data_IF_816498401561
#
_entry.id   IF_816498401561
#
_cell.length_a   1.000
_cell.length_b   1.000
_cell.length_c   1.000
_cell.angle_alpha   90.00
_cell.angle_beta   90.00
_cell.angle_gamma   90.00
#
_symmetry.space_group_name_H-M   'P 1'
#
loop_
_entity.id
_entity.type
_entity.pdbx_description
1 polymer ?
#
# COMPACT_ATOMS: atom_id res chain seq x y z
N UNK A 1 -67.40 -4.00 -18.82
CA UNK A 1 -66.24 -2.86 -17.90
C UNK A 1 -65.95 -3.73 -16.82
N UNK A 2 -66.31 -4.24 -16.41
CA UNK A 2 -65.85 -5.16 -14.77
C UNK A 2 -64.38 -5.97 -15.72
N UNK A 3 -64.39 -6.75 -16.68
CA UNK A 3 -63.45 -7.96 -16.79
C UNK A 3 -62.24 -7.01 -17.50
N UNK A 4 -62.53 -5.46 -17.78
CA UNK A 4 -61.46 -5.15 -18.60
C UNK A 4 -60.48 -4.42 -17.57
N UNK A 5 -61.09 -3.70 -16.54
CA UNK A 5 -60.92 -3.11 -14.83
C UNK A 5 -59.74 -4.47 -14.15
N UNK A 6 -60.23 -5.64 -13.99
CA UNK A 6 -59.50 -6.68 -13.81
C UNK A 6 -58.40 -7.33 -14.50
N UNK A 7 -58.63 -6.99 -16.00
CA UNK A 7 -57.15 -6.75 -16.36
C UNK A 7 -56.18 -6.45 -16.24
N UNK A 8 -56.77 -5.03 -16.50
CA UNK A 8 -55.61 -3.72 -16.19
C UNK A 8 -55.38 -3.85 -15.03
N UNK A 9 -55.94 -3.83 -13.85
CA UNK A 9 -55.60 -4.03 -12.26
C UNK A 9 -54.33 -5.51 -12.51
N UNK A 10 -54.34 -6.37 -12.79
CA UNK A 10 -53.41 -7.25 -12.79
C UNK A 10 -52.41 -6.77 -13.91
N UNK A 11 -52.28 -6.39 -14.70
CA UNK A 11 -51.24 -5.79 -15.82
C UNK A 11 -50.48 -4.39 -15.00
N UNK A 12 -51.05 -3.79 -13.85
CA UNK A 12 -50.87 -2.76 -13.17
C UNK A 12 -49.74 -3.34 -11.92
N UNK A 13 -50.32 -4.63 -11.32
CA UNK A 13 -49.81 -5.42 -10.29
C UNK A 13 -48.70 -6.24 -10.48
N UNK A 14 -48.76 -7.05 -11.73
CA UNK A 14 -47.52 -7.47 -12.68
C UNK A 14 -46.32 -6.41 -12.66
N UNK A 15 -46.71 -5.29 -13.47
CA UNK A 15 -45.39 -4.42 -13.40
C UNK A 15 -45.03 -3.50 -12.29
N UNK A 16 -45.77 -4.09 -11.57
CA UNK A 16 -45.20 -3.40 -9.65
C UNK A 16 -44.21 -4.30 -9.07
N UNK A 17 -44.62 -5.23 -9.33
CA UNK A 17 -43.66 -6.81 -8.82
C UNK A 17 -42.35 -6.60 -9.63
N UNK A 18 -42.58 -6.39 -10.99
CA UNK A 18 -41.37 -6.99 -11.71
C UNK A 18 -40.24 -5.48 -11.55
N UNK A 19 -41.10 -4.15 -11.18
CA UNK A 19 -40.56 -2.77 -10.57
C UNK A 19 -39.44 -3.17 -9.44
N UNK A 20 -40.33 -3.64 -8.74
CA UNK A 20 -39.47 -4.26 -7.22
C UNK A 20 -38.37 -5.08 -7.27
N UNK A 21 -38.80 -6.43 -8.27
CA UNK A 21 -37.71 -7.09 -8.33
C UNK A 21 -36.58 -6.78 -9.20
N UNK A 22 -36.61 -6.03 -10.05
CA UNK A 22 -35.37 -5.50 -10.80
C UNK A 22 -34.81 -3.95 -9.24
N UNK A 23 -35.11 -3.64 -8.46
CA UNK A 23 -35.08 -2.39 -7.31
C UNK A 23 -34.25 -3.84 -6.45
N UNK A 24 -34.49 -4.86 -5.76
CA UNK A 24 -33.80 -5.39 -4.88
C UNK A 24 -32.41 -6.08 -5.63
N UNK A 25 -32.79 -6.55 -7.17
CA UNK A 25 -31.51 -7.01 -8.14
C UNK A 25 -30.54 -5.93 -7.73
N UNK A 26 -30.71 -4.55 -8.32
CA UNK A 26 -29.98 -3.50 -8.39
C UNK A 26 -29.11 -3.01 -7.15
N UNK A 27 -30.39 -3.47 -6.14
CA UNK A 27 -29.64 -2.72 -4.37
C UNK A 27 -28.55 -4.19 -4.24
N UNK A 28 -28.82 -5.21 -4.30
CA UNK A 28 -28.16 -6.60 -4.33
C UNK A 28 -26.31 -6.13 -5.20
N UNK A 29 -26.29 -6.05 -6.38
CA UNK A 29 -25.80 -5.92 -6.96
C UNK A 29 -24.71 -4.70 -6.65
N UNK A 30 -25.15 -3.74 -6.37
CA UNK A 30 -24.74 -2.43 -5.33
C UNK A 30 -23.84 -2.94 -4.28
N UNK A 31 -24.18 -3.69 -3.53
CA UNK A 31 -23.77 -4.22 -2.23
C UNK A 31 -22.64 -4.82 -2.99
N UNK A 32 -22.57 -6.29 -3.79
CA UNK A 32 -21.75 -7.09 -3.81
C UNK A 32 -20.49 -6.16 -4.61
N UNK A 33 -20.80 -5.32 -5.42
CA UNK A 33 -19.75 -4.95 -6.32
C UNK A 33 -18.90 -4.25 -5.20
N UNK A 34 -19.39 -3.11 -4.19
CA UNK A 34 -18.63 -2.53 -3.61
C UNK A 34 -17.75 -3.72 -2.02
N UNK A 35 -18.82 -4.45 -1.80
CA UNK A 35 -17.79 -5.32 -0.96
C UNK A 35 -16.76 -6.16 -1.37
N UNK A 36 -17.13 -6.69 -3.19
CA UNK A 36 -16.11 -7.41 -3.74
C UNK A 36 -14.71 -5.90 -3.95
N UNK A 37 -15.16 -5.01 -4.26
CA UNK A 37 -14.10 -3.86 -4.36
C UNK A 37 -13.50 -3.65 -2.99
N UNK A 38 -13.99 -4.01 -1.76
CA UNK A 38 -13.47 -3.32 -0.45
C UNK A 38 -12.23 -4.47 -0.32
N UNK A 39 -12.90 -5.50 -0.27
CA UNK A 39 -12.38 -6.78 -0.02
C UNK A 39 -11.19 -6.94 -1.11
N UNK A 40 -10.84 -6.70 -2.34
CA UNK A 40 -9.68 -6.30 -2.96
C UNK A 40 -8.67 -5.55 -2.66
N UNK A 41 -8.93 -4.32 -2.68
CA UNK A 41 -8.44 -3.21 -1.63
C UNK A 41 -7.78 -3.72 -0.58
N UNK A 42 -8.70 -4.10 0.40
CA UNK A 42 -7.87 -4.65 1.55
C UNK A 42 -6.84 -5.40 1.28
N UNK A 43 -6.79 -6.64 0.42
CA UNK A 43 -5.74 -7.53 0.31
C UNK A 43 -4.24 -7.40 -0.49
N UNK A 44 -4.83 -6.13 -1.40
CA UNK A 44 -3.79 -5.62 -1.92
C UNK A 44 -3.09 -4.45 -0.94
N UNK A 45 -3.75 -3.92 0.17
CA UNK A 45 -3.42 -3.16 1.30
C UNK A 45 -1.93 -4.23 2.01
N UNK A 46 -2.55 -5.28 2.23
CA UNK A 46 -2.02 -6.27 3.33
C UNK A 46 -0.44 -7.18 2.39
N UNK A 47 -0.75 -6.60 1.59
CA UNK A 47 0.29 -7.24 0.20
C UNK A 47 1.50 -6.15 0.55
N UNK A 48 1.00 -4.67 0.06
CA UNK A 48 1.92 -3.55 0.49
C UNK A 48 2.39 -3.70 2.45
N UNK A 49 1.52 -4.24 2.66
CA UNK A 49 2.35 -4.30 4.47
C UNK A 49 3.21 -5.11 4.50
N UNK A 50 2.60 -6.93 4.19
CA UNK A 50 3.46 -7.45 4.08
C UNK A 50 5.03 -7.55 3.27
N UNK A 51 5.03 -6.85 2.31
CA UNK A 51 6.81 -6.27 2.06
C UNK A 51 7.39 -5.68 2.55
N UNK A 52 6.98 -4.48 2.98
CA UNK A 52 7.55 -3.82 4.03
C UNK A 52 7.86 -4.40 5.27
N UNK A 53 7.41 -5.35 5.57
CA UNK A 53 7.72 -5.92 6.96
C UNK A 53 8.51 -6.99 6.15
N UNK A 54 8.78 -7.33 5.71
CA UNK A 54 10.16 -8.56 5.28
C UNK A 54 11.25 -7.62 4.34
N UNK A 55 11.08 -6.05 4.42
CA UNK A 55 12.13 -5.49 4.20
C UNK A 55 12.99 -4.86 5.83
N UNK A 56 11.83 -4.95 6.35
CA UNK A 56 12.36 -4.23 7.59
C UNK A 56 12.89 -5.51 8.73
N UNK A 57 12.56 -6.52 8.96
CA UNK A 57 12.53 -7.92 9.06
C UNK A 57 14.35 -8.49 8.48
N UNK A 58 14.23 -8.91 7.22
CA UNK A 58 15.08 -9.12 7.18
C UNK A 58 16.18 -8.09 5.98
N UNK A 59 16.22 -7.01 4.98
CA UNK A 59 16.47 -6.31 4.47
C UNK A 59 17.51 -5.16 5.56
N UNK A 60 16.74 -4.14 6.67
CA UNK A 60 17.66 -3.61 7.66
C UNK A 60 18.52 -3.90 8.40
N UNK A 61 18.27 -5.34 8.99
CA UNK A 61 19.48 -5.67 9.88
C UNK A 61 20.53 -5.89 9.04
N UNK A 62 20.61 -6.55 7.78
CA UNK A 62 21.64 -7.15 7.44
C UNK A 62 22.48 -5.76 6.72
N UNK A 63 21.34 -4.89 6.57
CA UNK A 63 22.12 -3.86 6.15
C UNK A 63 23.07 -2.63 7.29
N UNK A 64 22.85 -3.10 8.22
CA UNK A 64 23.45 -2.23 9.67
C UNK A 64 24.12 -3.03 9.95
N UNK A 65 24.28 -4.53 9.87
CA UNK A 65 25.38 -5.51 10.04
C UNK A 65 26.79 -5.05 9.38
N UNK A 66 26.28 -4.98 7.55
CA UNK A 66 27.26 -4.54 6.94
C UNK A 66 28.00 -2.99 7.07
N UNK A 67 26.66 -1.81 7.71
CA UNK A 67 27.62 -1.24 7.99
C UNK A 67 28.43 -0.90 9.27
N UNK A 68 28.27 -1.82 10.15
CA UNK A 68 28.91 -1.78 11.45
C UNK A 68 29.91 -2.56 10.76
N UNK A 69 30.25 -3.41 10.00
CA UNK A 69 31.70 -3.54 9.49
C UNK A 69 32.27 -2.60 8.58
N UNK A 70 31.68 -1.69 8.21
CA UNK A 70 32.10 -0.53 7.61
C UNK A 70 33.21 0.09 8.20
N UNK A 71 32.21 1.09 9.17
CA UNK A 71 32.52 1.42 10.72
C UNK A 71 34.08 0.79 11.14
N UNK A 72 34.30 -0.50 11.15
CA UNK A 72 35.20 -0.94 11.35
C UNK A 72 36.63 -1.12 10.26
N UNK A 73 36.54 -0.33 9.18
CA UNK A 73 37.48 -0.05 8.39
C UNK A 73 38.08 1.40 8.80
N UNK A 74 39.49 1.34 8.84
CA UNK A 74 40.34 2.62 8.98
C UNK A 74 40.70 3.13 7.96
N UNK A 75 39.23 4.24 7.62
CA UNK A 75 39.33 4.89 6.33
C UNK A 75 40.41 6.62 6.41
N UNK A 76 41.16 6.77 7.69
CA UNK A 76 41.75 7.93 8.15
C UNK A 76 42.81 8.02 6.74
N UNK A 77 43.11 7.32 6.10
CA UNK A 77 44.12 7.21 4.91
C UNK A 77 43.79 7.70 3.58
N UNK A 78 42.56 8.24 3.60
CA UNK A 78 41.32 8.47 2.12
C UNK A 78 41.42 9.76 2.20
N UNK A 79 41.34 10.24 0.90
CA UNK A 79 41.10 11.98 0.65
C UNK A 79 40.12 12.51 1.21
N UNK A 80 40.34 13.69 1.49
CA UNK A 80 39.89 14.70 2.64
C UNK A 80 38.05 14.75 2.24
N UNK A 81 38.06 14.63 0.85
CA UNK A 81 36.09 15.02 0.11
C UNK A 81 35.76 13.60 1.06
N UNK A 82 35.97 12.80 0.53
CA UNK A 82 35.29 11.12 0.80
C UNK A 82 34.80 11.05 2.12
N UNK A 83 35.88 11.18 2.94
CA UNK A 83 36.16 11.52 4.44
C UNK A 83 34.61 11.96 5.30
N UNK A 84 34.86 13.06 3.98
CA UNK A 84 33.73 14.64 4.69
C UNK A 84 32.30 13.94 4.43
N UNK A 85 32.04 12.74 3.45
CA UNK A 85 30.63 12.60 3.18
C UNK A 85 30.47 11.35 4.21
N UNK A 86 31.17 10.23 4.26
CA UNK A 86 31.42 9.50 5.03
C UNK A 86 31.15 9.79 6.41
N UNK A 87 31.81 11.33 7.57
CA UNK A 87 31.68 11.48 8.38
C UNK A 87 29.79 12.28 8.48
N UNK A 88 29.61 13.04 7.28
CA UNK A 88 28.36 12.97 7.69
C UNK A 88 27.14 12.02 7.77
N UNK A 89 27.20 10.75 7.06
CA UNK A 89 26.30 9.58 7.54
C UNK A 89 26.56 9.06 8.99
N UNK A 90 27.94 9.27 9.29
CA UNK A 90 27.91 8.86 10.41
C UNK A 90 27.41 9.46 11.49
N UNK A 91 27.28 10.86 11.21
CA UNK A 91 26.13 11.64 12.28
C UNK A 91 24.66 11.20 11.77
N UNK A 92 24.89 11.02 10.84
CA UNK A 92 22.95 10.88 10.59
C UNK A 92 22.16 10.12 11.48
N UNK A 93 20.97 10.39 12.24
CA UNK A 93 20.06 9.78 13.01
C UNK A 93 19.75 8.76 12.01
N UNK A 94 19.48 8.45 10.91
CA UNK A 94 19.02 7.30 10.31
C UNK A 94 19.56 6.24 10.30
N UNK A 95 20.32 5.86 11.21
CA UNK A 95 21.10 4.27 11.22
C UNK A 95 19.93 4.25 12.61
N UNK A 96 20.30 4.99 13.48
CA UNK A 96 19.31 4.68 15.03
C UNK A 96 17.71 4.44 14.35
N UNK A 97 17.81 5.47 13.60
CA UNK A 97 15.95 5.41 13.42
C UNK A 97 15.85 3.89 12.68
N UNK A 98 16.48 3.37 12.11
CA UNK A 98 16.35 2.30 11.26
C UNK A 98 16.30 0.89 12.56
N UNK A 99 17.58 1.51 13.33
CA UNK A 99 17.31 0.07 14.55
C UNK A 99 16.33 0.26 15.37
N UNK A 100 15.50 1.36 15.71
CA UNK A 100 14.01 1.54 16.43
C UNK A 100 13.02 0.84 15.56
N UNK A 101 12.90 0.79 14.12
CA UNK A 101 12.39 0.29 13.72
C UNK A 101 12.32 -1.15 13.40
N UNK A 102 13.47 -1.75 13.07
CA UNK A 102 13.68 -2.95 13.59
C UNK A 102 13.28 -3.73 15.36
N UNK A 103 13.82 -2.74 16.17
CA UNK A 103 13.36 -3.63 17.26
C UNK A 103 12.02 -3.42 17.51
N UNK A 104 11.05 -2.50 17.43
CA UNK A 104 9.74 -2.21 17.55
C UNK A 104 8.84 -2.52 16.09
N UNK A 105 8.38 -3.65 15.73
CA UNK A 105 7.94 -4.12 14.27
C UNK A 105 6.49 -3.52 14.12
N UNK A 106 6.46 -2.96 13.89
CA UNK A 106 4.63 -2.22 13.21
C UNK A 106 3.66 -3.41 12.96
N UNK A 107 2.72 -3.38 13.92
CA UNK A 107 1.39 -4.40 13.28
C UNK A 107 1.11 -4.07 12.22
N UNK A 108 0.90 -4.78 11.75
CA UNK A 108 -0.41 -5.04 10.27
C UNK A 108 -1.44 -4.05 10.01
N UNK A 109 -1.91 -3.78 11.28
CA UNK A 109 -2.95 -2.68 11.42
C UNK A 109 -2.89 -1.59 11.50
N UNK A 110 -1.50 -1.30 12.40
CA UNK A 110 -0.43 0.03 12.64
C UNK A 110 -0.34 0.63 10.75
N UNK A 111 0.39 -0.23 10.10
CA UNK A 111 0.36 -0.42 8.52
C UNK A 111 -0.20 0.03 8.04
N UNK A 112 -1.82 -0.50 8.60
CA UNK A 112 -3.03 -0.63 7.20
C UNK A 112 -3.43 1.08 7.44
N UNK A 113 -3.99 1.14 8.66
CA UNK A 113 -4.91 2.34 9.31
C UNK A 113 -4.25 3.79 8.84
N UNK A 114 -2.77 3.66 8.86
CA UNK A 114 -1.71 4.88 8.59
C UNK A 114 -2.16 5.49 7.15
N UNK A 115 -2.39 4.14 6.12
CA UNK A 115 -2.99 4.79 4.56
C UNK A 115 -4.41 4.71 4.18
N UNK A 116 -4.85 4.28 4.96
CA UNK A 116 -6.89 3.81 4.83
C UNK A 116 -7.50 5.06 5.66
N UNK A 117 -7.14 5.15 6.60
CA UNK A 117 -8.13 5.73 7.64
C UNK A 117 -8.05 7.54 7.49
N UNK A 118 -7.30 7.58 7.04
CA UNK A 118 -6.75 9.06 6.77
C UNK A 118 -7.29 9.88 5.64
N UNK A 119 -7.50 8.95 4.55
CA UNK A 119 -7.87 9.12 3.37
C UNK A 119 -9.06 9.27 3.03
N UNK A 120 -9.92 9.61 2.29
CA UNK A 120 -11.13 10.27 1.59
C UNK A 120 -12.43 8.76 1.51
N UNK A 121 -11.93 7.51 1.82
CA UNK A 121 -12.68 7.02 1.71
C UNK A 121 -13.63 6.33 2.50
N UNK A 122 -13.63 6.90 4.39
CA UNK A 122 -14.72 7.33 5.17
C UNK A 122 -15.78 7.97 5.28
N UNK A 123 -15.40 9.44 4.42
CA UNK A 123 -16.57 10.17 4.42
C UNK A 123 -17.30 10.06 3.25
N UNK A 124 -16.71 9.48 2.36
CA UNK A 124 -18.05 9.22 1.12
C UNK A 124 -18.95 7.86 1.21
N UNK A 125 -18.40 6.70 2.21
CA UNK A 125 -19.32 5.94 2.50
C UNK A 125 -20.65 6.43 4.07
N UNK A 126 -19.90 7.28 4.50
CA UNK A 126 -20.84 7.74 5.28
C UNK A 126 -21.78 8.96 5.13
N UNK A 127 -21.60 9.47 3.59
CA UNK A 127 -22.93 10.62 2.55
C UNK A 127 -23.68 9.69 1.78
N UNK A 128 -23.47 8.64 1.41
CA UNK A 128 -23.99 7.14 0.66
C UNK A 128 -25.16 7.02 1.73
N UNK A 129 -24.82 6.59 3.03
CA UNK A 129 -26.17 6.37 4.00
C UNK A 129 -26.83 7.25 3.83
N UNK A 130 -26.83 8.45 4.40
CA UNK A 130 -27.54 9.94 4.66
C UNK A 130 -28.39 10.26 2.97
N UNK A 131 -27.80 9.64 1.90
CA UNK A 131 -28.77 10.48 0.65
C UNK A 131 -29.53 9.02 0.37
N UNK A 132 -29.65 8.04 0.92
CA UNK A 132 -30.87 6.62 0.89
C UNK A 132 -32.23 6.70 1.34
N UNK A 133 -32.33 7.79 2.02
CA UNK A 133 -33.72 8.03 2.59
C UNK A 133 -34.43 9.00 1.86
N UNK A 134 -34.28 9.75 0.90
CA UNK A 134 -35.09 10.51 0.22
C UNK A 134 -35.48 10.26 -1.41
N UNK A 135 -35.42 9.15 -1.77
CA UNK A 135 -35.72 8.53 -2.96
C UNK A 135 -37.28 8.59 -3.19
N UNK A 136 -37.97 8.92 -3.44
CA UNK A 136 -39.47 8.95 -3.79
C UNK A 136 -40.09 7.68 -4.51
N UNK A 137 -39.64 6.85 -5.07
CA UNK A 137 -39.67 5.55 -5.76
C UNK A 137 -38.49 4.30 -5.47
N UNK A 138 -39.03 2.64 -5.48
CA UNK A 138 -38.18 2.24 -5.02
C UNK A 138 -37.08 1.67 -6.33
N UNK A 139 -37.46 1.68 -7.67
CA UNK A 139 -36.72 2.06 -8.64
C UNK A 139 -35.49 3.08 -8.76
N UNK A 140 -36.19 4.10 -8.84
CA UNK A 140 -35.47 5.45 -8.77
C UNK A 140 -34.20 5.21 -7.81
N UNK A 141 -34.33 4.78 -6.55
CA UNK A 141 -34.05 4.51 -5.00
C UNK A 141 -32.69 3.95 -5.47
N UNK A 142 -33.24 2.53 -5.89
CA UNK A 142 -32.17 1.82 -6.52
C UNK A 142 -30.91 1.78 -7.52
N UNK A 143 -31.75 2.55 -8.65
CA UNK A 143 -30.75 3.20 -8.84
C UNK A 143 -29.64 4.00 -8.91
N UNK A 144 -29.84 4.92 -7.97
CA UNK A 144 -28.96 5.79 -7.30
C UNK A 144 -28.19 5.26 -6.41
N UNK A 145 -29.04 4.13 -5.94
CA UNK A 145 -27.80 3.61 -4.70
C UNK A 145 -26.69 2.40 -5.70
N UNK A 146 -27.01 2.22 -6.94
CA UNK A 146 -26.01 1.64 -7.87
C UNK A 146 -25.44 2.33 -8.52
N UNK A 147 -25.35 3.37 -8.89
CA UNK A 147 -24.86 5.00 -9.54
C UNK A 147 -24.03 5.23 -7.97
N UNK A 148 -24.51 5.12 -7.06
CA UNK A 148 -23.37 5.39 -5.51
C UNK A 148 -22.18 4.39 -5.58
N UNK A 149 -22.57 3.36 -5.67
CA UNK A 149 -21.92 1.76 -5.69
C UNK A 149 -20.72 1.85 -6.54
N UNK A 150 -21.01 2.60 -7.81
CA UNK A 150 -20.08 2.67 -9.04
C UNK A 150 -18.38 3.36 -8.65
N UNK A 151 -19.49 4.87 -8.37
CA UNK A 151 -18.72 5.88 -7.88
C UNK A 151 -17.61 5.36 -5.99
N UNK A 152 -18.04 4.61 -5.44
CA UNK A 152 -17.72 4.28 -4.12
C UNK A 152 -16.66 3.12 -4.94
N UNK A 153 -16.85 2.29 -6.07
CA UNK A 153 -16.03 1.14 -6.35
C UNK A 153 -15.14 1.59 -7.20
N UNK A 154 -14.94 2.73 -8.02
CA UNK A 154 -14.03 3.65 -8.98
C UNK A 154 -12.90 4.20 -7.73
N UNK A 155 -13.11 4.35 -6.37
CA UNK A 155 -12.46 4.82 -5.52
C UNK A 155 -11.74 3.93 -5.07
N UNK A 156 -12.42 2.68 -4.79
CA UNK A 156 -11.54 1.71 -4.42
C UNK A 156 -10.48 1.06 -5.26
N UNK A 157 -10.40 1.18 -6.97
CA UNK A 157 -9.96 0.83 -7.87
C UNK A 157 -8.81 1.77 -8.09
N UNK A 158 -8.89 2.55 -7.62
CA UNK A 158 -7.75 3.95 -7.05
C UNK A 158 -6.77 3.61 -6.14
N UNK A 159 -7.74 3.05 -5.25
CA UNK A 159 -6.92 2.30 -4.24
C UNK A 159 -5.68 0.85 -4.49
N UNK A 160 -6.58 0.07 -5.07
CA UNK A 160 -5.73 -0.63 -5.38
C UNK A 160 -4.58 -0.52 -6.53
N UNK A 161 -4.75 0.63 -7.45
CA UNK A 161 -3.95 0.54 -8.06
C UNK A 161 -2.50 1.32 -7.95
N UNK A 162 -2.96 1.86 -6.71
CA UNK A 162 -1.98 2.74 -6.32
C UNK A 162 -0.83 1.80 -4.72
N UNK A 163 -1.92 0.63 -4.42
CA UNK A 163 -1.36 -0.19 -3.41
C UNK A 163 -0.48 -1.07 -4.58
N UNK A 164 -0.48 -1.31 -5.73
CA UNK A 164 -0.10 -2.02 -6.44
C UNK A 164 1.03 -1.58 -7.42
N UNK A 165 1.06 0.00 -7.65
CA UNK A 165 2.39 0.48 -7.74
C UNK A 165 3.87 0.50 -6.36
N UNK A 166 2.76 0.78 -5.01
CA UNK A 166 3.73 0.95 -4.04
C UNK A 166 4.64 -0.40 -3.71
N UNK A 167 3.50 -1.27 -3.76
CA UNK A 167 4.20 -2.74 -3.79
C UNK A 167 5.21 -3.10 -4.93
N UNK A 168 5.18 -2.80 -6.15
CA UNK A 168 5.99 -2.60 -7.40
C UNK A 168 7.50 -1.95 -6.75
N UNK A 169 6.82 -0.88 -6.39
CA UNK A 169 8.18 -0.09 -6.17
C UNK A 169 9.15 -0.39 -4.82
N UNK A 170 8.10 -0.99 -3.72
CA UNK A 170 9.21 -1.42 -2.63
C UNK A 170 9.83 -2.12 -3.20
N UNK A 171 9.55 -3.47 -3.94
CA UNK A 171 9.86 -4.40 -4.41
C UNK A 171 11.30 -4.36 -5.51
N UNK A 172 11.37 -3.57 -6.14
CA UNK A 172 12.56 -2.89 -7.08
C UNK A 172 13.33 -1.79 -6.26
N UNK A 173 13.20 -0.92 -5.21
CA UNK A 173 13.67 -0.65 -4.46
C UNK A 173 14.62 -1.51 -2.96
N UNK A 174 14.04 -2.29 -3.11
CA UNK A 174 14.57 -3.17 -1.57
C UNK A 174 15.62 -4.54 -2.30
N UNK A 175 15.49 -4.56 -4.32
CA UNK A 175 16.45 -5.68 -4.96
C UNK A 175 17.60 -4.64 -4.89
N UNK A 176 17.66 -3.38 -5.37
CA UNK A 176 18.55 -2.71 -5.86
C UNK A 176 19.30 -2.48 -4.47
N UNK A 177 18.63 -2.44 -3.32
CA UNK A 177 19.59 -1.98 -1.96
C UNK A 177 20.11 -3.32 -1.49
N UNK A 178 19.27 -4.22 -1.85
CA UNK A 178 20.15 -6.31 -1.37
C UNK A 178 21.41 -6.05 -2.00
N UNK A 179 21.31 -5.49 -3.35
CA UNK A 179 22.13 -5.85 -4.25
C UNK A 179 23.61 -4.76 -3.78
N UNK A 180 23.47 -3.58 -3.57
CA UNK A 180 24.17 -3.15 -3.02
C UNK A 180 25.31 -3.27 -1.62
N UNK A 181 24.19 -3.84 -0.82
CA UNK A 181 24.72 -4.75 0.76
C UNK A 181 25.43 -5.61 -0.07
N UNK A 182 24.72 -6.72 -1.20
CA UNK A 182 25.68 -7.97 -1.33
C UNK A 182 27.11 -7.79 -2.03
N UNK A 183 27.26 -6.35 -2.91
CA UNK A 183 28.23 -5.48 -3.22
C UNK A 183 29.47 -5.52 -2.34
N UNK A 184 29.15 -4.34 -1.23
CA UNK A 184 29.38 -4.27 -0.04
C UNK A 184 30.49 -5.24 0.66
N UNK A 185 29.36 -6.71 0.91
CA UNK A 185 29.71 -6.97 1.84
C UNK A 185 30.88 -8.72 0.92
N UNK A 186 30.92 -8.24 -0.23
CA UNK A 186 31.97 -8.84 -1.36
C UNK A 186 33.05 -8.17 -1.26
N UNK A 187 33.44 -6.86 -1.04
CA UNK A 187 34.32 -6.18 -1.19
C UNK A 187 34.91 -6.51 0.24
N UNK A 188 34.16 -6.20 1.79
CA UNK A 188 34.66 -6.10 2.88
C UNK A 188 35.20 -7.46 3.06
N UNK A 189 34.84 -8.71 2.43
CA UNK A 189 35.07 -9.88 2.73
C UNK A 189 36.30 -10.05 1.87
N UNK A 190 36.68 -9.31 1.36
CA UNK A 190 38.02 -9.65 0.10
C UNK A 190 39.23 -9.06 0.80
N UNK A 191 38.84 -7.71 0.92
CA UNK A 191 40.08 -6.44 1.44
C UNK A 191 40.09 -6.54 2.69
N UNK A 192 39.05 -6.96 3.96
CA UNK A 192 39.56 -6.99 5.51
C UNK A 192 39.22 -5.51 5.70
N UNK A 193 39.39 -5.61 7.09
CA UNK A 193 39.73 -4.23 7.92
C UNK A 193 41.00 -3.09 7.36
N UNK A 194 41.99 -3.50 6.46
CA UNK A 194 42.61 -2.75 6.37
C UNK A 194 42.15 -1.45 5.01
N UNK A 195 42.37 -0.28 5.42
CA UNK A 195 42.03 0.59 4.46
C UNK A 195 42.93 0.61 2.98
N UNK A 196 44.18 0.41 3.12
CA UNK A 196 44.95 0.16 1.93
C UNK A 196 44.72 -1.34 1.31
N UNK A 197 44.00 -1.71 1.48
CA UNK A 197 43.56 -3.51 0.83
C UNK A 197 42.38 -2.22 -0.14
N UNK A 198 41.97 -1.59 -0.01
CA UNK A 198 40.27 -1.04 -1.14
C UNK A 198 41.30 -0.22 -1.96
N UNK A 199 40.84 -0.29 -3.19
CA UNK A 199 40.96 0.33 -4.66
C UNK A 199 39.86 1.85 -4.59
N UNK A 200 39.98 2.18 -5.47
CA UNK A 200 38.99 3.89 -6.09
C UNK A 200 37.39 2.78 -6.07
N UNK A 201 37.31 2.03 -6.58
CA UNK A 201 36.48 1.16 -7.24
C UNK A 201 35.65 0.76 -5.94
N UNK A 202 36.42 0.07 -5.10
CA UNK A 202 36.09 -0.91 -4.10
C UNK A 202 35.69 0.25 -3.14
N UNK A 203 36.21 1.59 -3.15
CA UNK A 203 35.70 2.48 -1.69
C UNK A 203 34.36 3.30 -2.65
N UNK A 204 34.50 3.26 -3.88
CA UNK A 204 33.05 3.71 -4.73
C UNK A 204 31.95 2.59 -3.85
N UNK A 205 31.85 1.39 -4.20
CA UNK A 205 30.99 0.69 -3.55
C UNK A 205 30.57 0.79 -1.96
N UNK A 206 31.60 0.52 -1.12
CA UNK A 206 31.21 1.49 -0.03
C UNK A 206 30.56 2.38 0.12
N UNK A 207 30.71 3.48 -0.06
CA UNK A 207 30.36 5.02 -0.43
C UNK A 207 28.91 4.27 -0.74
N UNK A 208 28.50 3.95 -1.85
CA UNK A 208 26.86 3.91 -2.47
C UNK A 208 26.19 3.03 -1.58
N UNK A 209 26.60 2.06 -0.43
CA UNK A 209 25.71 1.36 0.64
C UNK A 209 24.97 2.23 1.77
#
# INVERSE_FOLDING_TARGET
ALAYCADKSNKMAAQALAKRSKAFTKEAEARDLVSQKRSTAEKKMQNVAKKKRAIIESTLPRFVEVYQKIQKIDLTISDKNELAVYNQFQKSNAIQAMQVVIQKPLTDGQLITEYIFKGIGGMMIADSKRNLSAAKSQLSAANVVYSQAQSVAEVYDAIIGRAERIASLLMRMNALFLGSIFETEKVITQNGTNAKAYNQQDMGILMTC
#
